data_IF_065247975375
#
_entry.id   IF_065247975375
#
_cell.length_a   1.000
_cell.length_b   1.000
_cell.length_c   1.000
_cell.angle_alpha   90.00
_cell.angle_beta   90.00
_cell.angle_gamma   90.00
#
_symmetry.space_group_name_H-M   'P 1'
#
loop_
_entity.id
_entity.type
_entity.pdbx_description
1 polymer ?
#
# COMPACT_ATOMS: atom_id res chain seq x y z
N UNK A 1 -5.55 18.04 3.03
CA UNK A 1 -6.23 17.63 2.24
C UNK A 1 -5.79 17.12 1.02
N UNK A 2 -5.10 16.09 0.22
CA UNK A 2 -5.02 15.60 -0.27
C UNK A 2 -5.38 14.29 -1.53
N UNK A 3 -5.86 14.48 -2.62
CA UNK A 3 -5.98 13.36 -3.46
C UNK A 3 -4.28 12.24 -3.57
N UNK A 4 -5.18 10.65 -2.83
CA UNK A 4 -4.18 9.95 -3.26
C UNK A 4 -3.63 8.82 -3.68
N UNK A 5 -2.72 8.12 -4.34
CA UNK A 5 -3.37 7.09 -4.89
C UNK A 5 -2.08 5.80 -3.90
N UNK A 6 -2.69 4.69 -2.99
CA UNK A 6 -2.42 3.78 -2.94
C UNK A 6 -1.52 2.59 -4.22
N UNK A 7 -0.40 1.98 -3.64
CA UNK A 7 0.12 1.21 -4.68
C UNK A 7 0.61 -0.03 -3.41
N UNK A 8 0.06 -0.88 -3.09
CA UNK A 8 -0.02 -2.04 -2.12
C UNK A 8 0.03 -3.18 -2.57
N UNK A 9 0.89 -4.64 -1.70
CA UNK A 9 0.49 -5.61 -2.01
C UNK A 9 -0.96 -5.94 -1.73
N UNK A 10 -1.31 -7.48 -1.92
CA UNK A 10 -2.35 -7.67 -1.43
C UNK A 10 -2.67 -7.74 -0.35
N UNK A 11 -1.72 -7.92 0.76
CA UNK A 11 -1.98 -8.30 2.26
C UNK A 11 -1.96 -7.29 2.74
N UNK A 12 -1.77 -5.98 2.07
CA UNK A 12 -1.02 -4.70 3.25
C UNK A 12 -1.98 -3.71 3.96
N UNK A 13 -3.22 -3.61 2.96
CA UNK A 13 -4.56 -3.00 3.43
C UNK A 13 -4.63 -1.77 4.42
N UNK A 14 -3.43 -0.99 3.77
CA UNK A 14 -2.58 0.73 4.69
C UNK A 14 -4.30 1.28 4.85
N UNK A 15 -3.69 1.20 6.10
CA UNK A 15 -5.31 2.37 6.56
C UNK A 15 -6.49 1.46 7.15
N UNK A 16 -6.48 0.16 6.61
CA UNK A 16 -7.93 -0.07 6.60
C UNK A 16 -8.02 -0.75 8.09
N UNK A 17 -9.03 -0.33 9.09
CA UNK A 17 -9.50 -0.14 10.31
C UNK A 17 -8.68 0.32 11.28
N UNK A 18 -8.04 1.59 11.02
CA UNK A 18 -7.35 2.74 11.65
C UNK A 18 -7.92 4.15 10.67
N UNK A 19 -7.32 4.99 11.21
CA UNK A 19 -7.31 6.68 11.27
C UNK A 19 -6.52 7.12 10.15
N UNK A 20 -5.07 6.20 9.99
CA UNK A 20 -4.17 6.76 9.31
C UNK A 20 -4.48 7.37 8.14
N UNK A 21 -5.46 7.21 7.27
CA UNK A 21 -6.14 8.53 6.16
C UNK A 21 -7.00 9.26 6.27
N UNK A 22 -7.60 9.33 7.79
CA UNK A 22 -9.16 9.64 7.79
C UNK A 22 -9.03 11.24 7.31
N UNK A 23 -7.73 11.92 6.87
CA UNK A 23 -7.67 13.33 6.58
C UNK A 23 -7.34 13.73 5.37
N UNK A 24 -7.32 12.32 4.32
CA UNK A 24 -7.34 12.74 3.03
C UNK A 24 -8.40 12.95 2.49
N UNK A 25 -8.61 13.70 1.15
CA UNK A 25 -9.87 13.74 0.37
C UNK A 25 -10.27 12.68 -0.10
N UNK A 26 -9.63 12.05 -1.28
CA UNK A 26 -9.74 10.40 -1.91
C UNK A 26 -9.16 9.33 -1.77
N UNK A 27 -8.86 8.51 -1.74
CA UNK A 27 -8.23 7.08 -2.13
C UNK A 27 -8.53 6.06 -3.16
N UNK A 28 -7.43 6.21 -3.95
CA UNK A 28 -7.60 5.01 -4.81
C UNK A 28 -6.43 4.37 -5.08
N UNK A 29 -7.06 2.65 -5.14
CA UNK A 29 -5.73 1.58 -4.80
C UNK A 29 -5.15 0.89 -6.05
N UNK A 30 -4.10 0.97 -6.19
CA UNK A 30 -3.75 -0.37 -7.10
C UNK A 30 -3.01 -1.45 -6.25
N UNK A 31 -3.59 -2.64 -6.31
CA UNK A 31 -3.08 -3.98 -6.01
C UNK A 31 -2.53 -4.63 -6.78
N UNK A 32 -1.06 -5.19 -5.85
CA UNK A 32 0.01 -5.67 -6.74
C UNK A 32 0.12 -6.94 -5.35
N UNK A 33 1.05 -7.89 -6.30
CA UNK A 33 1.00 -9.50 -5.90
C UNK A 33 1.90 -9.17 -4.35
N UNK A 34 1.99 -9.50 -3.38
CA UNK A 34 2.67 -9.59 -2.12
C UNK A 34 4.04 -10.09 -1.83
N UNK A 35 4.32 -10.70 -2.61
CA UNK A 35 5.99 -10.94 -3.14
C UNK A 35 5.95 -10.78 -4.40
N UNK A 36 7.39 -10.89 -4.73
CA UNK A 36 7.90 -10.51 -5.82
C UNK A 36 7.25 -9.59 -7.14
N UNK A 37 6.82 -8.64 -6.76
CA UNK A 37 6.47 -7.05 -7.55
C UNK A 37 7.14 -6.94 -8.46
N UNK A 38 8.69 -6.92 -8.28
CA UNK A 38 9.47 -6.45 -8.99
C UNK A 38 9.60 -7.01 -10.32
N UNK A 39 8.91 -8.42 -10.46
CA UNK A 39 8.48 -9.00 -11.86
C UNK A 39 7.54 -8.23 -12.62
N UNK A 40 6.55 -7.67 -11.92
CA UNK A 40 5.56 -6.82 -12.59
C UNK A 40 6.32 -5.71 -12.71
N UNK A 41 7.18 -4.92 -12.05
CA UNK A 41 7.15 -3.08 -12.00
C UNK A 41 7.06 -2.30 -13.12
N UNK A 42 7.18 -2.50 -14.26
CA UNK A 42 6.44 -2.31 -15.61
C UNK A 42 5.54 -2.04 -15.96
N UNK A 43 4.62 -3.67 -15.30
CA UNK A 43 3.01 -3.11 -15.52
C UNK A 43 2.44 -2.05 -14.64
N UNK A 44 3.08 -2.41 -13.11
CA UNK A 44 2.70 -1.17 -12.22
C UNK A 44 3.11 0.01 -12.71
N UNK A 45 4.31 0.64 -13.26
CA UNK A 45 4.51 1.55 -13.58
C UNK A 45 3.40 2.36 -14.21
N UNK A 46 3.21 1.63 -15.14
CA UNK A 46 2.37 1.85 -16.20
C UNK A 46 0.30 1.55 -15.55
N UNK A 47 0.10 1.18 -14.62
CA UNK A 47 -1.19 1.37 -13.97
C UNK A 47 -0.90 2.88 -13.06
N UNK A 48 -0.22 2.83 -12.45
CA UNK A 48 0.07 4.21 -11.35
C UNK A 48 -0.10 5.41 -13.00
N UNK A 49 0.32 5.28 -13.78
CA UNK A 49 0.53 6.71 -14.20
C UNK A 49 -0.71 6.65 -15.46
N UNK A 50 -1.47 6.14 -15.56
CA UNK A 50 -3.25 5.68 -15.49
C UNK A 50 -4.00 6.06 -15.01
N UNK A 51 -3.99 5.96 -13.61
CA UNK A 51 -4.19 6.47 -12.39
C UNK A 51 -4.09 7.43 -11.34
N UNK A 52 -2.59 7.94 -11.86
CA UNK A 52 -2.12 8.98 -10.97
C UNK A 52 -3.21 10.45 -10.83
N UNK A 53 -3.44 11.12 -11.95
CA UNK A 53 -4.53 12.11 -12.25
C UNK A 53 -3.98 13.40 -11.06
N UNK A 54 -2.54 13.42 -10.47
CA UNK A 54 -2.27 14.74 -9.88
C UNK A 54 -2.29 14.26 -8.11
N UNK A 55 -3.01 12.99 -8.48
CA UNK A 55 -3.05 12.23 -6.85
C UNK A 55 -1.24 12.39 -6.19
N UNK A 56 -1.25 12.33 -4.93
CA UNK A 56 -0.02 11.98 -4.44
C UNK A 56 0.18 10.53 -4.50
N UNK A 57 1.90 9.85 -4.90
CA UNK A 57 1.62 8.17 -4.85
C UNK A 57 1.98 7.75 -3.92
N UNK A 58 1.78 6.87 -3.23
CA UNK A 58 1.85 6.12 -1.57
C UNK A 58 2.26 4.81 -1.90
N UNK A 59 3.61 4.31 -1.82
CA UNK A 59 4.14 3.13 -2.29
C UNK A 59 4.50 1.89 -1.30
N UNK A 60 4.12 1.23 -1.16
CA UNK A 60 4.24 -0.18 -0.01
C UNK A 60 4.11 -1.52 -0.47
N UNK A 61 5.36 -1.36 -1.27
CA UNK A 61 6.13 -2.59 -2.17
C UNK A 61 7.40 -3.10 -1.65
N UNK A 62 7.92 -3.05 -0.79
CA UNK A 62 8.77 -3.63 -0.66
C UNK A 62 10.51 -2.92 -1.04
N UNK A 63 11.40 -3.72 -1.36
CA UNK A 63 12.22 -3.04 -2.16
C UNK A 63 12.08 -2.77 -3.65
N UNK A 64 10.72 -2.80 -4.34
CA UNK A 64 10.53 -2.33 -5.37
C UNK A 64 9.70 -0.94 -5.54
N UNK A 65 9.47 -0.37 -4.24
CA UNK A 65 8.98 0.94 -4.21
C UNK A 65 10.36 2.15 -4.41
N UNK A 66 11.34 1.44 -3.98
CA UNK A 66 12.11 2.53 -4.22
C UNK A 66 12.91 2.78 -5.83
N UNK A 67 12.77 1.32 -6.28
CA UNK A 67 12.76 2.28 -7.77
C UNK A 67 11.96 2.71 -8.43
N UNK A 68 10.34 2.56 -8.16
CA UNK A 68 9.13 3.06 -8.71
C UNK A 68 9.21 4.59 -7.97
N UNK A 69 9.40 4.74 -6.90
CA UNK A 69 9.80 6.17 -6.65
C UNK A 69 10.64 6.87 -7.24
N UNK A 70 11.73 6.35 -7.50
CA UNK A 70 13.04 7.10 -8.31
C UNK A 70 12.86 7.32 -9.60
N UNK A 71 11.63 6.46 -10.23
CA UNK A 71 11.23 6.43 -11.82
C UNK A 71 10.30 7.65 -12.17
N UNK A 72 9.18 7.17 -11.00
CA UNK A 72 8.26 8.56 -10.93
C UNK A 72 8.71 9.92 -10.55
N UNK A 73 9.48 10.17 -9.64
CA UNK A 73 10.11 11.20 -9.65
C UNK A 73 10.95 11.87 -10.74
N UNK A 74 11.50 11.08 -11.74
CA UNK A 74 12.16 11.42 -12.95
C UNK A 74 10.72 12.08 -13.84
N UNK A 75 9.47 11.55 -13.70
CA UNK A 75 8.87 12.01 -14.73
C UNK A 75 7.46 13.07 -14.28
N UNK A 76 8.34 13.75 -13.09
CA UNK A 76 7.26 14.82 -12.68
C UNK A 76 6.50 14.48 -11.47
N UNK A 77 6.26 12.74 -10.58
CA UNK A 77 5.06 12.79 -10.27
C UNK A 77 5.63 12.83 -8.77
N UNK A 78 4.69 13.28 -7.64
CA UNK A 78 4.85 13.19 -6.17
C UNK A 78 4.72 11.55 -5.91
N UNK A 79 5.77 10.81 -5.82
CA UNK A 79 5.85 9.36 -5.36
C UNK A 79 7.02 9.24 -3.81
N UNK A 80 5.95 8.45 -2.53
CA UNK A 80 6.98 7.95 -1.91
C UNK A 80 6.73 6.88 -1.42
N UNK A 81 7.97 6.76 -1.49
CA UNK A 81 8.19 5.00 -0.17
C UNK A 81 7.85 5.36 1.28
N UNK A 82 6.90 4.12 1.51
CA UNK A 82 6.59 4.15 2.55
C UNK A 82 7.06 2.97 3.50
N UNK A 83 7.36 1.83 3.09
CA UNK A 83 7.58 0.61 4.05
C UNK A 83 6.31 0.16 4.42
N UNK A 84 6.62 -0.03 5.60
CA UNK A 84 5.87 -0.57 6.14
C UNK A 84 4.76 0.33 7.39
N UNK A 85 4.38 1.26 6.62
CA UNK A 85 4.04 2.60 8.06
C UNK A 85 2.88 1.89 8.54
N UNK A 86 1.54 1.18 8.03
CA UNK A 86 0.95 0.52 8.65
C UNK A 86 1.02 0.05 9.21
N UNK A 87 1.91 -1.02 9.48
CA UNK A 87 2.38 -1.97 10.46
C UNK A 87 3.06 -1.36 11.98
N UNK A 88 3.80 0.38 11.79
CA UNK A 88 4.37 0.67 12.35
C UNK A 88 3.17 1.75 13.55
N UNK A 89 2.21 1.86 12.26
CA UNK A 89 1.01 2.92 12.95
C UNK A 89 0.29 1.88 14.09
N UNK A 90 0.07 0.90 13.37
CA UNK A 90 -0.91 -0.29 14.25
C UNK A 90 0.22 -0.56 15.54
N UNK A 91 1.09 -0.94 15.59
CA UNK A 91 1.93 -1.02 16.68
C UNK A 91 1.62 0.15 17.77
N UNK A 92 1.86 1.23 17.47
CA UNK A 92 2.02 2.95 17.53
C UNK A 92 0.48 2.69 18.61
N UNK A 93 -0.46 2.38 18.28
CA UNK A 93 -1.82 2.61 18.55
C UNK A 93 -2.14 1.69 19.98
N UNK A 94 -1.71 -0.03 19.61
CA UNK A 94 -1.31 -0.74 20.41
C UNK A 94 -0.79 -0.59 21.67
N UNK A 95 0.07 0.74 21.59
CA UNK A 95 1.47 0.67 22.62
C UNK A 95 2.68 -0.55 22.79
N UNK A 96 2.62 -1.10 21.43
CA UNK A 96 3.52 -2.07 21.72
C UNK A 96 4.78 -1.89 21.71
N UNK A 97 5.41 -2.64 22.21
CA UNK A 97 6.85 -2.55 22.69
C UNK A 97 7.87 -3.04 22.25
N UNK A 98 6.95 -4.60 21.31
CA UNK A 98 7.63 -5.14 20.13
C UNK A 98 6.95 -5.21 19.26
N UNK A 99 7.21 -5.63 18.31
CA UNK A 99 6.33 -5.88 16.45
C UNK A 99 5.53 -7.35 16.78
N UNK A 100 4.60 -7.05 16.62
CA UNK A 100 3.18 -8.03 16.83
C UNK A 100 2.70 -8.49 15.42
N UNK A 101 2.25 -10.00 15.12
CA UNK A 101 1.84 -10.31 14.42
C UNK A 101 0.15 -9.66 14.21
N UNK A 102 -0.29 -8.77 13.01
CA UNK A 102 -2.11 -8.45 12.77
C UNK A 102 -2.48 -9.26 12.02
N UNK A 103 -3.96 -9.72 12.59
CA UNK A 103 -4.71 -10.52 12.31
C UNK A 103 -4.95 -10.91 10.80
N UNK A 104 -5.49 -9.14 9.89
CA UNK A 104 -6.11 -9.23 9.49
C UNK A 104 -5.14 -8.69 7.90
N UNK A 105 -4.07 -8.48 8.01
CA UNK A 105 -2.96 -7.63 6.78
C UNK A 105 -2.02 -8.22 7.03
N UNK A 106 -1.11 -7.10 6.07
CA UNK A 106 0.54 -8.00 6.74
C UNK A 106 1.08 -7.13 7.82
N UNK A 107 1.99 -7.76 8.08
CA UNK A 107 2.79 -7.66 9.13
C UNK A 107 3.98 -7.85 8.82
N UNK A 108 5.37 -6.86 8.81
CA UNK A 108 6.52 -6.62 8.38
C UNK A 108 7.13 -7.76 9.18
N UNK A 109 8.30 -8.78 8.78
CA UNK A 109 8.90 -9.85 9.18
C UNK A 109 8.43 -10.93 9.88
N UNK A 110 7.28 -10.65 9.51
CA UNK A 110 5.95 -12.06 9.91
C UNK A 110 5.72 -13.12 9.14
N UNK A 111 6.61 -14.25 9.15
CA UNK A 111 5.96 -15.60 8.31
C UNK A 111 5.25 -15.23 6.64
N UNK A 112 6.06 -14.64 6.39
CA UNK A 112 5.15 -14.15 4.78
C UNK A 112 4.04 -14.02 4.71
N UNK A 113 3.02 -13.38 5.49
CA UNK A 113 1.81 -13.11 5.82
C UNK A 113 0.73 -14.43 5.88
N UNK A 114 1.80 -15.56 6.64
CA UNK A 114 0.16 -16.91 7.04
C UNK A 114 -0.17 -16.50 8.58
N UNK A 115 -1.57 -16.98 8.23
CA UNK A 115 -2.66 -17.02 9.36
C UNK A 115 -3.09 -16.00 9.18
N UNK A 116 -3.13 -14.92 8.35
CA UNK A 116 -4.19 -13.92 7.79
C UNK A 116 -5.11 -14.29 7.43
N UNK A 117 -6.11 -13.48 8.36
CA UNK A 117 -7.64 -13.62 8.42
C UNK A 117 -8.26 -12.21 7.94
N UNK A 118 -8.73 -12.12 6.15
CA UNK A 118 -9.48 -11.08 5.46
C UNK A 118 -10.71 -10.88 5.96
N UNK A 119 -11.19 -9.53 6.68
CA UNK A 119 -12.19 -8.88 6.74
C UNK A 119 -12.95 -8.09 5.51
N UNK A 120 -14.28 -8.29 4.98
CA UNK A 120 -14.68 -7.66 4.32
C UNK A 120 -14.37 -6.22 4.46
N UNK A 121 -14.05 -5.82 3.53
CA UNK A 121 -14.40 -3.73 3.83
C UNK A 121 -14.91 -3.15 2.01
N UNK A 122 -16.03 -3.14 2.52
CA UNK A 122 -16.81 -2.68 1.01
C UNK A 122 -15.88 -1.11 0.65
N UNK A 123 -15.57 -0.19 1.90
CA UNK A 123 -14.73 0.90 1.31
C UNK A 123 -13.44 0.61 0.86
N UNK A 124 -12.61 -0.15 1.16
CA UNK A 124 -11.65 -1.17 0.34
C UNK A 124 -11.84 -1.14 -0.87
N UNK A 125 -12.79 -1.61 -1.02
CA UNK A 125 -12.93 -2.75 -2.37
C UNK A 125 -13.32 -2.10 -3.24
N UNK A 126 -14.03 -0.76 -2.41
CA UNK A 126 -14.57 0.36 -3.46
C UNK A 126 -12.93 1.55 -4.36
N UNK A 127 -12.10 1.63 -3.17
CA UNK A 127 -11.01 2.06 -3.48
C UNK A 127 -10.00 1.45 -4.82
N UNK A 128 -10.37 0.61 -5.24
CA UNK A 128 -9.11 -0.04 -6.00
C UNK A 128 -10.11 -0.04 -7.38
N UNK A 129 -8.90 0.46 -8.11
CA UNK A 129 -9.17 0.52 -9.84
C UNK A 129 -8.37 -0.03 -10.25
N UNK A 130 -7.25 -0.77 -9.72
CA UNK A 130 -6.60 -2.11 -10.94
C UNK A 130 -5.61 -2.82 -9.26
N UNK A 131 -6.32 -4.21 -10.01
CA UNK A 131 -6.07 -5.13 -9.27
C UNK A 131 -4.70 -6.39 -10.36
N UNK A 132 -3.73 -6.17 -10.02
CA UNK A 132 -2.69 -6.86 -10.74
C UNK A 132 -1.88 -8.06 -9.51
N UNK A 133 -3.08 -8.96 -9.06
CA UNK A 133 -2.27 -9.66 -8.66
C UNK A 133 -2.84 -11.05 -9.29
N UNK A 134 -3.43 -11.28 -10.34
CA UNK A 134 -4.62 -12.29 -11.66
C UNK A 134 -3.20 -12.33 -12.85
#
# INVERSE_FOLDING_TARGET
DEDILIVEGATTRAGVGNDLFNNVRSIKRIICPSHHAFSKVDVIQQAILDHAEGRLILLMLGPTAKILAYRLSRLGYRALDLGHIDSEYEWMQMGAETKVQLKHKHTAEFNFDQGIEFIEDENYNNQIVVDLTK
#
